data_IF_771708716447
#
_entry.id   IF_771708716447
#
_cell.length_a   1.000
_cell.length_b   1.000
_cell.length_c   1.000
_cell.angle_alpha   90.00
_cell.angle_beta   90.00
_cell.angle_gamma   90.00
#
_symmetry.space_group_name_H-M   'P 1'
#
loop_
_entity.id
_entity.type
_entity.pdbx_description
1 polymer ?
#
# COMPACT_ATOMS: atom_id res chain seq x y z
N UNK A 1 -17.19 -7.86 22.25
CA UNK A 1 -17.66 -6.82 21.14
C UNK A 1 -15.87 -6.00 20.35
N UNK A 2 -16.06 -6.89 18.99
CA UNK A 2 -14.31 -5.79 18.46
C UNK A 2 -15.28 -4.71 17.79
N UNK A 3 -14.74 -3.42 18.42
CA UNK A 3 -14.94 -1.81 18.37
C UNK A 3 -14.81 -1.59 16.57
N UNK A 4 -15.62 -1.80 15.82
CA UNK A 4 -15.26 -1.20 14.22
C UNK A 4 -15.11 0.01 14.02
N UNK A 5 -14.36 0.94 14.82
CA UNK A 5 -13.12 1.44 13.97
C UNK A 5 -12.60 1.22 12.88
N UNK A 6 -13.75 1.07 11.37
CA UNK A 6 -12.29 0.72 10.26
C UNK A 6 -11.61 1.83 10.57
N UNK A 7 -10.43 1.83 11.34
CA UNK A 7 -9.27 3.06 11.25
C UNK A 7 -9.22 3.05 9.71
N UNK A 8 -9.45 3.55 8.73
CA UNK A 8 -8.89 4.10 8.00
C UNK A 8 -7.04 3.85 7.59
N UNK A 9 -6.94 3.33 7.78
CA UNK A 9 -5.54 2.80 7.76
C UNK A 9 -4.34 4.13 6.72
N UNK A 10 -4.24 5.16 7.77
CA UNK A 10 -3.36 6.17 6.68
C UNK A 10 -1.91 6.04 6.60
N UNK A 11 -1.58 5.35 5.54
CA UNK A 11 -0.23 4.85 5.03
C UNK A 11 -0.02 4.99 4.05
N UNK A 12 1.61 5.34 3.70
CA UNK A 12 1.70 5.65 2.54
C UNK A 12 2.97 4.92 1.58
N UNK A 13 2.67 4.24 0.97
CA UNK A 13 3.49 2.76 0.64
C UNK A 13 4.61 3.49 -0.47
N UNK A 14 6.05 3.03 -0.48
CA UNK A 14 7.36 4.45 -0.99
C UNK A 14 7.61 2.55 -1.96
N UNK A 15 7.45 2.69 -3.31
CA UNK A 15 8.12 1.65 -4.18
C UNK A 15 7.99 1.89 -5.34
N UNK A 16 9.19 0.94 -6.07
CA UNK A 16 9.76 1.73 -7.47
C UNK A 16 10.01 0.37 -7.66
N UNK A 17 11.37 -0.56 -7.54
CA UNK A 17 11.80 -1.56 -8.42
C UNK A 17 10.21 -2.98 -8.24
N UNK A 18 10.49 -3.72 -8.85
CA UNK A 18 9.58 -5.15 -9.49
C UNK A 18 9.25 -5.50 -7.75
N UNK A 19 10.40 -5.79 -7.01
CA UNK A 19 9.78 -6.55 -6.02
C UNK A 19 8.81 -5.66 -4.94
N UNK A 20 8.66 -4.42 -5.16
CA UNK A 20 7.65 -3.65 -4.86
C UNK A 20 6.53 -3.60 -5.12
N UNK A 21 5.93 -4.34 -6.11
CA UNK A 21 4.86 -4.69 -6.90
C UNK A 21 4.38 -5.78 -6.46
N UNK A 22 4.74 -6.77 -5.81
CA UNK A 22 4.56 -8.19 -4.66
C UNK A 22 4.35 -7.53 -3.65
N UNK A 23 5.08 -6.88 -2.94
CA UNK A 23 4.44 -6.19 -1.20
C UNK A 23 3.09 -5.71 -1.99
N UNK A 24 3.03 -5.22 -3.24
CA UNK A 24 2.00 -4.11 -3.22
C UNK A 24 0.12 -5.02 -2.84
N UNK A 25 0.89 -5.91 -3.34
CA UNK A 25 -0.31 -7.16 -4.28
C UNK A 25 -0.83 -7.57 -2.60
N UNK A 26 0.22 -7.89 -2.15
CA UNK A 26 0.57 -8.66 -0.76
C UNK A 26 -0.36 -8.25 0.37
N UNK A 27 -0.65 -6.43 0.28
CA UNK A 27 -1.30 -5.16 1.46
C UNK A 27 -2.57 -5.56 0.93
N UNK A 28 -2.69 -5.25 -0.47
CA UNK A 28 -4.24 -5.24 -0.94
C UNK A 28 -5.18 -6.96 -0.38
N UNK A 29 -4.29 -7.69 -0.82
CA UNK A 29 -4.68 -9.70 -0.21
C UNK A 29 -4.84 -9.28 0.80
N UNK A 30 -4.42 -8.86 1.93
CA UNK A 30 -4.10 -8.84 2.82
C UNK A 30 -5.46 -7.67 3.62
N UNK A 31 -6.28 -7.27 2.75
CA UNK A 31 -6.97 -5.84 3.18
C UNK A 31 -6.27 -4.67 3.67
N UNK A 32 -5.22 -4.59 3.45
CA UNK A 32 -4.51 -2.99 3.50
C UNK A 32 -4.32 -2.25 2.40
N UNK A 33 -4.87 -1.36 2.17
CA UNK A 33 -4.35 -0.57 1.13
C UNK A 33 -3.89 0.68 1.34
N UNK A 34 -3.10 1.39 1.02
CA UNK A 34 -2.14 2.46 1.17
C UNK A 34 -2.95 3.64 0.92
N UNK A 35 -2.83 4.83 1.18
CA UNK A 35 -3.65 6.00 1.13
C UNK A 35 -3.26 6.80 -0.05
N UNK A 36 -1.63 6.28 0.30
CA UNK A 36 -0.67 7.29 -1.16
C UNK A 36 0.52 6.00 -1.15
N UNK A 37 0.91 5.87 -2.95
CA UNK A 37 1.62 5.53 -3.29
C UNK A 37 2.48 6.32 -3.62
N UNK A 38 4.04 6.11 -3.70
CA UNK A 38 5.32 7.09 -3.72
C UNK A 38 6.26 5.90 -4.89
N UNK A 39 6.28 6.47 -6.52
CA UNK A 39 7.31 5.81 -6.82
C UNK A 39 7.77 6.95 -7.78
N UNK A 40 9.27 6.15 -8.01
CA UNK A 40 10.08 7.09 -8.81
C UNK A 40 9.50 6.97 -10.40
N UNK A 41 9.47 8.17 -10.86
CA UNK A 41 9.18 8.50 -12.13
C UNK A 41 9.47 7.74 -13.28
N UNK A 42 9.15 7.27 -14.18
CA UNK A 42 9.60 6.48 -15.39
C UNK A 42 11.01 7.17 -16.03
N UNK A 43 11.76 6.12 -16.19
CA UNK A 43 12.90 6.83 -16.67
C UNK A 43 12.64 7.68 -18.57
N UNK A 44 13.23 8.61 -19.19
CA UNK A 44 12.78 9.19 -20.05
C UNK A 44 13.51 8.15 -21.11
#
# INVERSE_FOLDING_TARGET
MKNTDTDNLNIAFFGTPEVAVYVLEGLEKGGILPSLIITAPDKP
#
